data_IF_264982525804
#
_entry.id   IF_264982525804
#
_cell.length_a   1.000
_cell.length_b   1.000
_cell.length_c   1.000
_cell.angle_alpha   90.00
_cell.angle_beta   90.00
_cell.angle_gamma   90.00
#
_symmetry.space_group_name_H-M   'P 1'
#
loop_
_entity.id
_entity.type
_entity.pdbx_description
1 polymer ?
#
# COMPACT_ATOMS: atom_id res chain seq x y z
N UNK A 1 2.44 -17.14 6.33
CA UNK A 1 3.33 -16.75 6.12
C UNK A 1 2.55 -15.49 5.25
N UNK A 2 3.25 -14.50 4.50
CA UNK A 2 2.52 -13.17 3.79
C UNK A 2 3.32 -14.10 2.00
N UNK A 3 4.30 -14.56 1.96
CA UNK A 3 5.35 -14.49 1.00
C UNK A 3 4.53 -14.54 -0.72
N UNK A 4 3.14 -15.22 -0.75
CA UNK A 4 2.56 -14.62 -1.71
C UNK A 4 1.97 -13.61 -2.36
N UNK A 5 1.66 -13.10 -0.91
CA UNK A 5 0.98 -11.35 -1.21
C UNK A 5 2.61 -10.77 -1.22
N UNK A 6 3.13 -10.74 -0.72
CA UNK A 6 4.41 -10.39 -1.06
C UNK A 6 4.93 -10.34 -2.61
N UNK A 7 4.91 -11.49 -2.92
CA UNK A 7 5.36 -11.96 -4.38
C UNK A 7 4.20 -10.99 -5.52
N UNK A 8 3.10 -11.31 -4.91
CA UNK A 8 1.70 -10.65 -5.99
C UNK A 8 1.55 -8.52 -6.12
N UNK A 9 2.31 -8.21 -5.11
CA UNK A 9 2.60 -6.75 -4.86
C UNK A 9 3.68 -6.74 -5.46
N UNK A 10 4.71 -7.11 -5.15
CA UNK A 10 5.72 -6.86 -6.15
C UNK A 10 5.42 -7.30 -7.34
N UNK A 11 5.38 -8.00 -8.01
CA UNK A 11 4.79 -8.03 -10.10
C UNK A 11 3.93 -7.02 -9.92
N UNK A 12 2.89 -6.81 -8.90
CA UNK A 12 1.94 -5.16 -9.52
C UNK A 12 2.65 -4.04 -9.64
N UNK A 13 3.94 -3.58 -8.85
CA UNK A 13 4.64 -2.38 -7.92
C UNK A 13 5.84 -2.56 -9.25
N UNK A 14 6.58 -3.24 -9.85
CA UNK A 14 7.53 -3.51 -10.79
C UNK A 14 7.09 -3.20 -12.32
N UNK A 15 6.36 -1.97 -12.10
CA UNK A 15 6.18 -1.27 -13.64
C UNK A 15 6.42 -0.25 -13.29
N UNK A 16 7.08 0.60 -14.67
CA UNK A 16 7.64 2.24 -14.78
C UNK A 16 6.32 3.00 -14.72
N UNK A 17 4.86 2.33 -14.74
CA UNK A 17 3.73 3.39 -14.86
C UNK A 17 2.57 2.71 -13.82
N UNK A 18 2.87 2.45 -12.88
CA UNK A 18 2.45 1.87 -11.67
C UNK A 18 1.92 2.99 -11.04
N UNK A 19 0.06 3.33 -10.77
CA UNK A 19 -0.56 3.84 -10.11
C UNK A 19 -1.45 3.50 -8.80
N UNK A 20 -1.97 4.87 -8.24
CA UNK A 20 -2.48 4.04 -6.69
C UNK A 20 -3.73 3.65 -7.66
N UNK A 21 -4.11 3.89 -8.50
CA UNK A 21 -5.19 2.80 -9.00
C UNK A 21 -5.24 1.71 -9.53
N UNK A 22 -3.81 1.18 -9.60
CA UNK A 22 -3.74 -0.39 -9.52
C UNK A 22 -3.53 -0.62 -8.29
N UNK A 23 -3.41 -0.45 -7.47
CA UNK A 23 -3.60 -1.16 -6.04
C UNK A 23 -4.59 -0.92 -5.23
N UNK A 24 -6.11 0.18 -5.47
CA UNK A 24 -6.93 0.34 -5.28
C UNK A 24 -7.97 -1.05 -6.23
N UNK A 25 -7.69 -1.27 -7.48
CA UNK A 25 -8.24 -2.44 -7.92
C UNK A 25 -7.47 -3.51 -7.34
N UNK A 26 -6.21 -3.71 -6.80
CA UNK A 26 -6.14 -5.14 -6.14
C UNK A 26 -6.47 -5.45 -5.27
N UNK A 27 -7.92 -4.77 -5.08
CA UNK A 27 -8.66 -4.87 -3.53
C UNK A 27 -9.90 -4.86 -3.78
N UNK A 28 -10.23 -4.91 -4.96
CA UNK A 28 -11.96 -4.78 -5.17
C UNK A 28 -12.52 -5.77 -5.28
N UNK A 29 -12.02 -6.66 -5.21
CA UNK A 29 -12.92 -8.45 -4.84
C UNK A 29 -13.03 -8.14 -3.24
N UNK A 30 -12.81 -7.69 -2.58
CA UNK A 30 -12.66 -7.53 -0.85
C UNK A 30 -14.00 -6.58 -0.45
N UNK A 31 -14.99 -6.73 -0.49
CA UNK A 31 -16.31 -5.93 -0.67
C UNK A 31 -16.10 -5.23 0.54
N UNK A 32 -15.68 -5.57 1.76
CA UNK A 32 -15.45 -5.02 3.08
C UNK A 32 -14.13 -4.40 2.98
N UNK A 33 -13.20 -3.75 2.82
CA UNK A 33 -11.95 -3.53 2.94
C UNK A 33 -12.16 -2.15 1.69
N UNK A 34 -12.21 -1.09 2.77
CA UNK A 34 -12.20 0.33 1.90
C UNK A 34 -10.40 0.60 1.58
N UNK A 35 -10.76 1.06 0.31
CA UNK A 35 -9.62 1.53 -0.39
C UNK A 35 -9.78 3.03 -1.37
N UNK A 36 -8.82 3.48 -0.67
CA UNK A 36 -8.64 4.91 -1.53
C UNK A 36 -7.22 5.47 -2.01
N UNK A 37 -7.06 5.97 -3.55
CA UNK A 37 -5.79 6.50 -3.76
C UNK A 37 -6.35 7.77 -3.78
N UNK A 38 -5.27 8.69 -3.47
CA UNK A 38 -5.28 9.83 -4.17
C UNK A 38 -3.65 10.88 -4.45
N UNK A 39 -3.98 10.88 -5.59
CA UNK A 39 -2.97 12.26 -6.31
C UNK A 39 -2.71 12.97 -5.82
N UNK A 40 -0.59 13.22 -5.20
CA UNK A 40 -0.70 14.55 -4.87
C UNK A 40 0.76 14.74 -5.73
N UNK A 41 0.61 15.97 -6.70
CA UNK A 41 1.58 16.60 -7.57
C UNK A 41 2.28 17.94 -6.56
N UNK A 42 3.76 17.53 -7.00
CA UNK A 42 4.23 19.02 -6.44
C UNK A 42 5.18 19.17 -7.84
N UNK A 43 6.14 20.47 -7.11
CA UNK A 43 7.33 20.97 -8.05
C UNK A 43 8.69 19.71 -8.19
N UNK A 44 8.77 18.33 -6.93
CA UNK A 44 9.56 17.34 -6.89
C UNK A 44 8.75 16.32 -7.97
N UNK A 45 7.80 16.24 -8.13
CA UNK A 45 7.31 15.05 -9.29
C UNK A 45 5.53 14.86 -8.47
N UNK A 46 5.11 13.20 -8.69
CA UNK A 46 3.63 13.15 -8.61
C UNK A 46 4.15 11.88 -7.58
N UNK A 47 3.45 11.57 -6.70
CA UNK A 47 2.72 10.41 -6.25
C UNK A 47 1.34 9.97 -5.24
N UNK A 48 1.36 8.54 -5.81
CA UNK A 48 -0.50 8.76 -5.40
C UNK A 48 -0.63 7.67 -4.06
N UNK A 49 -0.65 8.45 -3.21
CA UNK A 49 -1.39 8.32 -1.69
C UNK A 49 -2.35 7.23 -1.55
N UNK A 50 -1.84 5.92 -1.19
CA UNK A 50 -2.74 4.73 -0.70
C UNK A 50 -3.50 4.69 0.46
N UNK A 51 -4.40 4.55 1.22
CA UNK A 51 -4.85 4.23 2.41
C UNK A 51 -5.86 2.88 2.10
N UNK A 52 -5.78 1.95 2.84
CA UNK A 52 -6.30 0.96 3.15
C UNK A 52 -6.79 0.88 4.86
N UNK A 53 -8.11 0.61 4.72
CA UNK A 53 -8.91 -0.15 6.08
C UNK A 53 -9.47 -1.14 6.14
N UNK A 54 -8.90 -2.35 6.67
CA UNK A 54 -9.31 -3.36 7.09
C UNK A 54 -10.12 -2.98 8.37
N UNK A 55 -12.12 -3.38 8.52
CA UNK A 55 -12.38 -3.18 9.87
C UNK A 55 -12.51 -4.70 10.51
N UNK A 56 -12.41 -3.90 11.99
CA UNK A 56 -12.32 -4.87 13.10
C UNK A 56 -13.67 -5.26 13.96
N UNK A 57 -13.74 -6.41 13.98
CA UNK A 57 -15.20 -6.27 14.39
C UNK A 57 -15.89 -5.40 15.95
N UNK A 58 -14.88 -5.25 16.31
CA UNK A 58 -14.95 -3.96 17.69
C UNK A 58 -13.97 -2.28 17.09
N UNK A 59 -13.86 -2.64 16.03
CA UNK A 59 -13.19 -1.61 15.38
C UNK A 59 -13.74 0.38 15.87
N UNK A 60 -13.45 1.12 15.11
CA UNK A 60 -13.71 2.49 15.54
C UNK A 60 -14.44 2.82 14.58
N UNK A 61 -13.94 2.20 13.24
CA UNK A 61 -14.79 2.31 12.13
C UNK A 61 -16.74 1.72 12.02
N UNK A 62 -16.46 0.93 13.30
CA UNK A 62 -18.01 0.67 13.38
C UNK A 62 -18.11 1.35 14.88
N UNK A 63 -17.47 2.30 15.34
CA UNK A 63 -18.05 3.05 16.95
C UNK A 63 -18.30 2.27 17.81
N UNK A 64 -16.85 1.68 17.46
CA UNK A 64 -16.24 0.81 18.63
C UNK A 64 -14.66 1.12 19.49
N UNK A 65 -14.67 0.42 20.58
CA UNK A 65 -13.23 1.21 21.04
C UNK A 65 -12.32 -0.13 21.06
N UNK A 66 -12.39 -0.83 20.63
CA UNK A 66 -10.79 -1.43 19.97
C UNK A 66 -10.06 -0.58 19.37
N UNK A 67 -8.58 -0.47 20.19
CA UNK A 67 -7.29 -0.16 19.23
C UNK A 67 -7.14 0.16 17.71
N UNK A 68 -7.04 0.58 17.49
CA UNK A 68 -7.12 0.77 15.76
C UNK A 68 -5.55 0.57 15.50
N UNK A 69 -4.90 -0.72 14.62
CA UNK A 69 -3.44 -1.26 13.91
C UNK A 69 -3.12 0.05 12.63
N UNK A 70 -2.04 0.53 13.02
CA UNK A 70 -1.45 1.45 11.63
C UNK A 70 -0.30 0.87 11.24
N UNK A 71 -0.07 0.76 10.28
CA UNK A 71 0.75 0.01 9.32
C UNK A 71 1.42 1.04 8.40
N UNK A 72 2.30 1.60 7.96
CA UNK A 72 2.74 2.58 7.76
C UNK A 72 4.11 2.28 6.85
N UNK A 73 4.04 1.88 4.90
CA UNK A 73 5.22 1.99 4.62
C UNK A 73 4.99 3.25 3.27
N UNK A 74 6.73 3.31 3.86
CA UNK A 74 7.59 4.59 3.78
C UNK A 74 8.50 4.13 2.79
N UNK A 75 8.77 4.74 1.73
CA UNK A 75 9.39 4.51 0.22
C UNK A 75 10.23 5.88 0.23
N UNK A 76 11.18 5.90 -0.73
CA UNK A 76 11.99 6.35 -1.54
C UNK A 76 11.62 6.88 -3.22
N UNK A 77 11.54 5.95 -3.37
CA UNK A 77 10.77 5.58 -5.09
C UNK A 77 10.24 4.13 -5.22
N UNK A 78 9.41 4.08 -6.52
CA UNK A 78 9.87 2.08 -6.49
C UNK A 78 10.75 1.92 -7.90
N UNK A 79 11.56 2.71 -8.30
CA UNK A 79 12.29 2.74 -9.42
C UNK A 79 12.89 4.00 -9.00
N UNK A 80 14.31 3.56 -9.43
CA UNK A 80 15.18 4.95 -9.64
C UNK A 80 15.43 5.22 -11.43
N UNK A 81 14.26 5.23 -12.23
CA UNK A 81 14.49 5.19 -13.67
C UNK A 81 14.90 6.94 -14.21
N UNK A 82 15.73 7.02 -15.10
CA UNK A 82 15.73 5.67 -15.95
C UNK A 82 17.50 5.13 -15.62
N UNK A 83 18.36 5.78 -14.19
CA UNK A 83 19.50 5.29 -13.61
C UNK A 83 19.66 4.16 -13.32
N UNK A 84 17.99 3.51 -12.61
CA UNK A 84 18.19 2.19 -12.19
C UNK A 84 16.72 1.76 -12.90
N UNK A 85 16.40 0.60 -13.77
CA UNK A 85 15.58 0.38 -14.31
C UNK A 85 14.75 -1.22 -13.16
N UNK A 86 14.20 -1.34 -12.81
CA UNK A 86 12.72 -2.20 -11.99
C UNK A 86 12.72 -1.56 -10.84
N UNK A 87 12.51 -2.30 -10.17
CA UNK A 87 11.72 -1.94 -8.67
C UNK A 87 13.46 -2.23 -7.83
N UNK A 88 13.57 -0.85 -6.84
CA UNK A 88 14.80 -0.64 -5.93
C UNK A 88 14.30 -1.35 -4.34
N UNK A 89 15.26 -1.54 -3.30
CA UNK A 89 14.68 -1.47 -2.39
C UNK A 89 14.13 -0.34 -1.73
N UNK A 90 14.06 0.74 -1.80
CA UNK A 90 13.70 2.14 -1.72
C UNK A 90 12.09 1.83 -1.58
N UNK A 91 11.57 0.64 -2.44
CA UNK A 91 9.80 0.29 -2.52
C UNK A 91 9.88 -0.66 -1.41
N UNK A 92 10.67 -1.51 -1.03
CA UNK A 92 10.77 -2.78 0.38
C UNK A 92 9.36 -2.06 1.38
N UNK A 93 8.99 -0.95 1.61
CA UNK A 93 8.55 -0.38 2.93
C UNK A 93 6.62 -0.53 2.13
N UNK A 94 6.85 -0.36 0.58
CA UNK A 94 5.39 -0.53 0.15
C UNK A 94 5.30 -1.35 0.24
N UNK A 95 5.86 -2.37 0.10
CA UNK A 95 5.84 -3.86 -0.65
C UNK A 95 4.98 -4.47 1.05
N UNK A 96 5.95 -4.52 1.71
CA UNK A 96 5.60 -4.56 3.13
C UNK A 96 4.22 -4.57 3.57
N UNK A 97 3.97 -3.31 3.65
CA UNK A 97 2.14 -2.57 3.93
C UNK A 97 1.44 -2.92 3.20
N UNK A 98 1.36 -3.32 1.95
CA UNK A 98 0.61 -3.54 0.56
C UNK A 98 0.49 -4.85 0.99
N UNK A 99 1.13 -5.95 0.95
CA UNK A 99 1.35 -7.46 1.37
C UNK A 99 0.61 -7.99 2.50
N UNK A 100 0.79 -6.76 3.60
CA UNK A 100 0.12 -7.27 4.82
C UNK A 100 -0.81 -6.71 4.57
N UNK A 101 -1.51 -5.86 4.23
CA UNK A 101 -3.31 -5.45 3.80
C UNK A 101 -3.57 -6.51 3.17
N UNK A 102 -2.89 -7.28 1.96
CA UNK A 102 -3.60 -8.29 1.18
C UNK A 102 -4.35 -9.45 2.30
N UNK A 103 -3.24 -9.64 2.53
CA UNK A 103 -2.84 -10.92 3.76
C UNK A 103 -4.05 -10.98 4.39
N UNK A 104 -4.51 -9.47 5.69
CA UNK A 104 -5.17 -9.05 6.40
C UNK A 104 -6.84 -9.43 5.56
N UNK A 105 -6.72 -9.02 4.39
CA UNK A 105 -7.97 -8.89 3.75
C UNK A 105 -8.83 -10.32 3.27
N UNK A 106 -6.81 -11.43 3.09
CA UNK A 106 -7.90 -12.76 2.59
C UNK A 106 -8.26 -13.30 3.86
N UNK A 107 -7.65 -12.69 5.04
CA UNK A 107 -8.27 -13.18 6.47
C UNK A 107 -9.16 -13.07 6.34
N UNK A 108 -9.57 -11.66 6.32
CA UNK A 108 -11.00 -11.13 6.87
C UNK A 108 -12.35 -11.58 6.06
N UNK A 109 -11.97 -12.06 4.67
CA UNK A 109 -12.94 -12.21 3.68
C UNK A 109 -13.12 -13.82 4.30
N UNK A 110 -12.10 -14.16 4.39
CA UNK A 110 -12.41 -15.97 5.05
C UNK A 110 -12.73 -16.39 6.63
N UNK A 111 -13.26 -15.04 6.85
CA UNK A 111 -13.60 -15.24 8.66
C UNK A 111 -12.95 -14.47 9.40
N UNK A 112 -11.56 -14.75 9.48
CA UNK A 112 -10.56 -14.45 9.83
C UNK A 112 -10.47 -13.04 10.61
N UNK A 113 -11.60 -12.46 11.24
CA UNK A 113 -11.20 -10.86 11.49
C UNK A 113 -10.87 -10.52 12.64
N UNK A 114 -10.19 -9.66 12.91
CA UNK A 114 -9.51 -8.73 13.98
C UNK A 114 -10.35 -8.00 15.03
N UNK A 115 -10.23 -7.79 16.06
CA UNK A 115 -10.66 -7.32 17.21
C UNK A 115 -11.14 -5.80 16.71
N UNK A 116 -9.81 -5.12 16.43
CA UNK A 116 -9.38 -3.46 15.91
C UNK A 116 -9.49 -3.51 14.69
N UNK A 117 -9.67 -2.33 14.20
CA UNK A 117 -9.63 -1.64 12.83
C UNK A 117 -7.71 -1.81 12.64
N UNK A 118 -7.64 -2.39 11.03
CA UNK A 118 -6.19 -1.98 10.45
C UNK A 118 -6.32 -0.86 9.51
N UNK A 119 -5.13 0.19 9.51
CA UNK A 119 -4.83 1.22 8.75
C UNK A 119 -4.39 1.07 8.47
N UNK A 120 -3.86 0.91 6.72
CA UNK A 120 -2.70 0.42 5.92
C UNK A 120 -2.41 1.99 4.95
N UNK A 121 -1.05 2.38 5.39
CA UNK A 121 -1.12 3.63 4.01
C UNK A 121 0.37 3.48 3.75
N UNK A 122 0.54 4.06 2.36
CA UNK A 122 1.90 3.98 1.77
C UNK A 122 1.54 5.40 0.39
N UNK A 123 2.54 5.05 -0.25
CA UNK A 123 2.93 5.91 -1.29
C UNK A 123 3.00 5.18 -2.53
N UNK A 124 2.57 5.22 -3.85
CA UNK A 124 3.31 4.81 -5.08
C UNK A 124 3.74 6.20 -5.56
N UNK A 125 5.26 5.83 -6.10
CA UNK A 125 5.78 6.84 -6.68
C UNK A 125 6.35 6.04 -7.82
N UNK A 126 6.34 5.73 -8.74
CA UNK A 126 7.09 4.98 -10.04
C UNK A 126 8.07 5.91 -10.54
N UNK A 127 8.46 6.98 -10.30
CA UNK A 127 9.76 7.50 -10.77
C UNK A 127 9.71 8.73 -9.72
N UNK A 128 11.58 8.04 -9.34
CA UNK A 128 12.10 9.24 -8.53
C UNK A 128 13.31 9.62 -9.43
N UNK A 129 13.00 11.37 -9.54
CA UNK A 129 13.27 12.18 -10.29
C UNK A 129 14.70 12.78 -10.20
N UNK A 130 15.05 12.63 -8.97
CA UNK A 130 16.23 13.38 -8.10
C UNK A 130 17.33 12.42 -7.44
N UNK A 131 18.37 12.22 -8.17
CA UNK A 131 19.57 11.16 -7.55
C UNK A 131 20.07 11.89 -6.16
N UNK A 132 19.53 13.10 -6.14
CA UNK A 132 20.65 13.77 -4.82
C UNK A 132 19.23 13.89 -3.43
N UNK A 133 18.16 13.12 -3.55
CA UNK A 133 16.94 13.26 -2.13
C UNK A 133 16.20 12.10 -2.41
N UNK A 134 16.40 10.92 -1.50
CA UNK A 134 15.72 9.98 -1.32
C UNK A 134 14.00 10.44 -0.81
N UNK A 135 13.63 11.12 -1.36
CA UNK A 135 12.09 11.78 -1.02
C UNK A 135 11.41 12.60 -2.21
N UNK A 136 10.19 11.58 -3.02
CA UNK A 136 9.24 11.75 -2.93
C UNK A 136 8.55 12.00 -1.84
#
# INVERSE_FOLDING_TARGET
MSLKQTLCVYELIDCASVKGEDIVALFQDFPHIEVMSKTVKDNKGQSDFVRILIPGTQGKSHHKDAPTLGIIGRLGGIGARPSRIGVVSDADGAIAALAAALKLAQMHEKGDRLLGDVVITTHICPQCANTSAYTC
#
